data_IF_406162479892
#
_entry.id   IF_406162479892
#
_cell.length_a   1.000
_cell.length_b   1.000
_cell.length_c   1.000
_cell.angle_alpha   90.00
_cell.angle_beta   90.00
_cell.angle_gamma   90.00
#
_symmetry.space_group_name_H-M   'P 1'
#
loop_
_entity.id
_entity.type
_entity.pdbx_description
1 polymer ?
#
# COMPACT_ATOMS: atom_id res chain seq x y z
N UNK A 1 -17.28 6.61 -24.37
CA UNK A 1 -16.12 5.49 -23.89
C UNK A 1 -17.17 5.73 -22.36
N UNK A 2 -16.14 5.06 -21.21
CA UNK A 2 -16.84 5.30 -19.92
C UNK A 2 -16.53 6.91 -19.32
N UNK A 3 -15.33 7.41 -20.09
CA UNK A 3 -14.89 8.80 -19.54
C UNK A 3 -15.91 9.70 -20.01
N UNK A 4 -16.50 9.45 -21.38
CA UNK A 4 -17.43 10.33 -22.04
C UNK A 4 -18.56 9.81 -21.54
N UNK A 5 -18.90 9.48 -20.56
CA UNK A 5 -20.40 9.11 -19.88
C UNK A 5 -20.21 9.82 -18.07
N UNK A 6 -19.18 9.77 -17.51
CA UNK A 6 -18.26 10.14 -16.54
C UNK A 6 -18.33 11.92 -16.61
N UNK A 7 -17.98 12.21 -17.90
CA UNK A 7 -18.16 13.76 -18.02
C UNK A 7 -19.10 14.76 -18.28
N UNK A 8 -20.41 13.65 -18.89
CA UNK A 8 -21.66 13.98 -18.93
C UNK A 8 -22.54 13.99 -17.99
N UNK A 9 -21.86 13.99 -16.95
CA UNK A 9 -22.68 13.17 -15.62
C UNK A 9 -23.00 11.92 -14.66
N UNK A 10 -23.07 11.05 -16.04
CA UNK A 10 -23.83 10.16 -15.62
C UNK A 10 -23.43 8.76 -14.71
N UNK A 11 -24.26 8.45 -14.07
CA UNK A 11 -23.58 7.72 -12.89
C UNK A 11 -23.34 5.85 -13.66
N UNK A 12 -22.51 5.83 -13.54
CA UNK A 12 -22.54 4.22 -14.46
C UNK A 12 -21.81 3.26 -13.46
N UNK A 13 -22.80 2.25 -13.57
CA UNK A 13 -22.81 0.65 -12.65
C UNK A 13 -21.47 0.49 -11.90
N UNK A 14 -20.67 0.82 -13.11
CA UNK A 14 -19.06 0.23 -12.61
C UNK A 14 -18.72 1.27 -11.47
N UNK A 15 -18.87 2.52 -11.13
CA UNK A 15 -18.56 3.21 -10.04
C UNK A 15 -19.48 3.07 -9.40
N UNK A 16 -20.19 2.19 -8.91
CA UNK A 16 -21.46 2.32 -7.54
C UNK A 16 -21.31 2.41 -6.09
N UNK A 17 -19.52 1.83 -5.92
CA UNK A 17 -18.84 1.80 -4.60
C UNK A 17 -18.51 3.83 -4.65
N UNK A 18 -18.27 4.44 -5.04
CA UNK A 18 -17.86 5.81 -5.00
C UNK A 18 -19.14 6.36 -5.32
N UNK A 19 -20.40 6.52 -5.82
CA UNK A 19 -21.53 6.95 -5.51
C UNK A 19 -22.14 6.70 -4.25
N UNK A 20 -22.13 5.77 -3.90
CA UNK A 20 -22.57 5.05 -2.31
C UNK A 20 -22.09 6.33 -1.41
N UNK A 21 -20.43 6.41 -1.07
CA UNK A 21 -19.58 6.69 -0.40
C UNK A 21 -20.30 8.65 -0.96
N UNK A 22 -20.26 9.13 -2.19
CA UNK A 22 -20.56 10.30 -2.45
C UNK A 22 -22.02 10.60 -1.85
N UNK A 23 -23.43 10.00 -1.84
CA UNK A 23 -24.43 9.89 -1.01
C UNK A 23 -24.49 9.63 0.17
N UNK A 24 -23.30 9.31 0.73
CA UNK A 24 -23.72 9.82 2.10
C UNK A 24 -22.74 11.03 2.59
N UNK A 25 -21.81 11.74 1.69
CA UNK A 25 -21.75 13.13 1.97
C UNK A 25 -19.92 12.58 2.46
N UNK A 26 -19.21 11.62 1.75
CA UNK A 26 -17.86 11.23 1.93
C UNK A 26 -17.42 11.29 1.08
N UNK A 27 -16.15 11.58 0.81
CA UNK A 27 -15.29 12.13 -0.38
C UNK A 27 -14.85 10.92 -0.87
N UNK A 28 -15.12 10.30 -2.47
CA UNK A 28 -14.65 8.51 -2.95
C UNK A 28 -13.64 8.91 -3.67
N UNK A 29 -12.96 7.89 -3.67
CA UNK A 29 -11.44 8.05 -4.41
C UNK A 29 -11.72 8.41 -5.64
N UNK A 30 -12.91 8.17 -6.48
CA UNK A 30 -12.80 9.11 -7.31
C UNK A 30 -12.30 10.73 -7.58
N UNK A 31 -13.71 11.28 -6.41
CA UNK A 31 -13.56 12.67 -6.45
C UNK A 31 -11.68 12.84 -5.56
N UNK A 32 -11.07 12.23 -5.06
CA UNK A 32 -10.35 12.73 -4.95
C UNK A 32 -9.26 12.52 -5.80
N UNK A 33 -9.60 11.75 -6.52
CA UNK A 33 -8.52 11.52 -8.29
C UNK A 33 -8.87 12.41 -9.02
N UNK A 34 -10.23 13.15 -8.88
CA UNK A 34 -10.49 14.20 -9.92
C UNK A 34 -9.54 15.49 -9.60
N UNK A 35 -9.65 15.84 -7.85
CA UNK A 35 -9.12 17.13 -7.55
C UNK A 35 -7.32 16.59 -7.19
N UNK A 36 -6.94 15.84 -6.95
CA UNK A 36 -5.67 14.98 -7.58
C UNK A 36 -5.28 15.58 -8.45
N UNK A 37 -6.00 14.97 -9.55
CA UNK A 37 -6.05 15.70 -11.15
C UNK A 37 -5.63 17.21 -11.69
N UNK A 38 -6.51 17.69 -10.84
CA UNK A 38 -6.90 19.01 -11.39
C UNK A 38 -5.51 19.81 -10.59
N UNK A 39 -5.57 19.67 -9.37
CA UNK A 39 -4.08 20.24 -8.78
C UNK A 39 -2.95 20.11 -9.39
N UNK A 40 -2.54 18.91 -9.97
CA UNK A 40 -1.61 18.42 -10.33
C UNK A 40 -0.83 18.60 -11.69
N UNK A 41 -1.67 18.10 -12.57
CA UNK A 41 -1.75 17.60 -13.69
C UNK A 41 -2.76 18.26 -14.60
N UNK A 42 -3.94 19.46 -14.32
CA UNK A 42 -4.83 20.16 -15.18
C UNK A 42 -4.14 20.38 -16.44
N UNK A 43 -2.94 21.20 -16.30
CA UNK A 43 -2.24 21.81 -17.50
C UNK A 43 -1.23 20.82 -18.49
N UNK A 44 -1.03 19.39 -18.24
CA UNK A 44 -0.18 18.09 -18.60
C UNK A 44 -0.83 17.80 -19.38
N UNK A 45 -0.72 17.94 -20.92
CA UNK A 45 -1.21 16.55 -21.46
C UNK A 45 -0.86 15.21 -21.39
N UNK A 46 -1.39 13.97 -21.59
CA UNK A 46 -1.47 13.01 -21.44
C UNK A 46 -1.26 12.06 -20.35
N UNK A 47 -0.79 11.05 -20.04
CA UNK A 47 -0.76 10.11 -18.61
C UNK A 47 0.53 10.41 -17.79
N UNK A 48 -0.22 11.41 -17.02
CA UNK A 48 0.85 11.69 -15.83
C UNK A 48 1.25 10.99 -14.55
N UNK A 49 0.20 10.17 -13.99
CA UNK A 49 0.23 9.23 -13.21
C UNK A 49 0.13 7.71 -13.46
N UNK A 50 0.86 6.69 -12.99
CA UNK A 50 0.51 5.29 -13.50
C UNK A 50 0.60 4.59 -12.28
N UNK A 51 -0.50 3.54 -12.14
CA UNK A 51 -0.05 2.48 -10.97
C UNK A 51 -0.16 0.81 -11.68
N UNK A 52 0.92 0.54 -12.04
CA UNK A 52 1.21 -0.66 -12.50
C UNK A 52 1.34 -1.97 -11.27
N UNK A 53 0.59 -2.84 -11.93
CA UNK A 53 1.10 -4.49 -11.07
C UNK A 53 1.54 -5.40 -12.66
N UNK A 54 3.03 -5.60 -12.20
CA UNK A 54 3.46 -6.39 -13.33
C UNK A 54 3.23 -7.77 -13.06
N UNK A 55 3.48 -8.12 -11.69
CA UNK A 55 2.75 -9.97 -11.67
C UNK A 55 2.14 -10.48 -10.21
N UNK A 56 1.72 -11.23 -9.49
CA UNK A 56 1.31 -11.43 -8.24
C UNK A 56 2.41 -12.45 -7.76
N UNK A 57 3.47 -12.36 -8.20
CA UNK A 57 4.41 -12.95 -7.27
C UNK A 57 4.57 -12.58 -6.08
N UNK A 58 4.77 -12.86 -4.49
CA UNK A 58 4.65 -13.05 -3.35
C UNK A 58 5.12 -13.87 -2.70
N UNK A 59 5.98 -13.92 -1.65
CA UNK A 59 6.84 -14.80 -0.48
C UNK A 59 6.19 -14.85 0.55
N UNK A 60 4.69 -14.42 0.41
CA UNK A 60 3.77 -14.19 1.40
C UNK A 60 2.59 -14.44 1.52
N UNK A 61 1.79 -15.62 2.20
CA UNK A 61 0.43 -15.77 2.13
C UNK A 61 -0.33 -14.72 3.63
N UNK A 62 -0.29 -13.52 3.75
CA UNK A 62 -0.80 -12.98 4.51
C UNK A 62 -2.36 -13.30 4.42
N UNK A 63 -2.99 -13.08 5.51
CA UNK A 63 -4.63 -14.06 6.05
C UNK A 63 -5.33 -12.95 5.43
N UNK A 64 -5.63 -11.61 4.83
CA UNK A 64 -6.52 -10.67 4.40
C UNK A 64 -6.36 -10.74 2.46
N UNK A 65 -5.22 -11.82 2.45
CA UNK A 65 -4.54 -11.98 0.64
C UNK A 65 -5.35 -12.92 0.46
N UNK A 66 -5.17 -12.97 -1.09
CA UNK A 66 -6.15 -14.53 -1.51
C UNK A 66 -5.09 -14.70 -2.75
N UNK A 67 -5.04 -16.12 -3.65
CA UNK A 67 -4.43 -16.03 -4.49
C UNK A 67 -4.51 -15.71 -5.78
N UNK A 68 -5.03 -14.84 -5.84
CA UNK A 68 -4.82 -14.19 -7.62
C UNK A 68 -4.08 -12.76 -6.98
N UNK A 69 -3.55 -12.31 -5.99
CA UNK A 69 -2.59 -11.95 -5.41
C UNK A 69 -1.57 -12.00 -5.09
N UNK A 70 -1.17 -13.21 -4.88
CA UNK A 70 -0.17 -14.22 -3.87
C UNK A 70 -0.22 -15.47 -4.61
N UNK A 71 1.10 -15.90 -5.22
CA UNK A 71 1.71 -16.79 -5.71
C UNK A 71 1.99 -17.89 -4.43
N UNK A 72 2.21 -17.58 -3.28
CA UNK A 72 2.30 -18.63 -2.39
C UNK A 72 1.08 -18.98 -1.59
N UNK A 73 -0.07 -17.84 -1.88
CA UNK A 73 -1.29 -18.30 -1.49
C UNK A 73 -1.95 -19.54 -2.70
N UNK A 74 -1.92 -19.02 -3.91
CA UNK A 74 -2.16 -20.05 -4.99
C UNK A 74 -1.71 -21.38 -4.95
N UNK A 75 -0.27 -21.89 -4.85
CA UNK A 75 0.32 -22.81 -4.34
C UNK A 75 -0.34 -23.63 -3.20
N UNK A 76 -0.73 -22.77 -1.92
CA UNK A 76 -1.77 -23.42 -0.66
C UNK A 76 -2.86 -24.15 -1.02
N UNK A 77 -3.75 -23.28 -1.98
CA UNK A 77 -4.86 -23.64 -2.40
C UNK A 77 -4.64 -24.71 -3.53
N UNK A 78 -4.02 -25.04 -3.92
CA UNK A 78 -4.11 -26.14 -5.13
C UNK A 78 -4.01 -25.47 -6.74
N UNK A 79 -3.82 -23.84 -6.81
CA UNK A 79 -4.00 -23.63 -8.01
C UNK A 79 -3.46 -23.15 -9.08
N UNK A 80 -3.29 -22.57 -10.07
CA UNK A 80 -1.85 -22.42 -11.06
C UNK A 80 -2.45 -21.16 -11.28
N UNK A 81 -2.34 -19.85 -10.44
CA UNK A 81 -2.34 -18.32 -10.58
C UNK A 81 -1.57 -17.59 -10.84
N UNK A 82 -0.68 -17.73 -11.44
CA UNK A 82 0.37 -17.06 -11.64
C UNK A 82 0.09 -15.74 -12.77
N UNK A 83 0.27 -14.52 -12.32
CA UNK A 83 0.10 -13.47 -13.36
C UNK A 83 1.18 -12.86 -13.87
N UNK A 84 1.87 -12.80 -15.09
CA UNK A 84 2.81 -11.47 -14.99
C UNK A 84 2.45 -11.18 -16.44
N UNK A 85 3.12 -9.33 -16.82
CA UNK A 85 2.87 -8.87 -17.78
C UNK A 85 4.39 -9.19 -19.15
N UNK A 86 4.08 -9.23 -20.28
CA UNK A 86 4.76 -9.99 -20.99
C UNK A 86 5.47 -8.94 -22.06
N UNK A 87 6.98 -8.85 -22.17
CA UNK A 87 7.28 -8.02 -22.52
C UNK A 87 6.99 -6.86 -23.83
N UNK A 88 6.20 -7.14 -24.53
CA UNK A 88 5.43 -6.63 -25.58
C UNK A 88 4.87 -5.46 -24.62
N UNK A 89 3.90 -5.68 -23.81
CA UNK A 89 3.26 -4.82 -23.06
C UNK A 89 3.77 -4.00 -22.61
N UNK A 90 5.30 -4.07 -22.01
CA UNK A 90 6.30 -3.33 -20.98
C UNK A 90 6.53 -2.81 -22.16
N UNK A 91 6.97 -2.79 -23.04
CA UNK A 91 7.27 -1.33 -23.84
C UNK A 91 6.40 -0.69 -24.42
N UNK A 92 5.00 -1.22 -24.63
CA UNK A 92 3.82 -0.13 -24.73
C UNK A 92 3.50 0.40 -23.17
N UNK A 93 3.79 0.50 -22.69
CA UNK A 93 3.76 0.70 -21.21
C UNK A 93 4.65 2.50 -21.09
N UNK A 94 6.22 1.78 -21.54
CA UNK A 94 7.15 2.43 -21.40
C UNK A 94 6.67 3.83 -22.67
N UNK A 95 6.15 3.20 -23.95
CA UNK A 95 5.98 4.00 -24.98
C UNK A 95 4.67 5.31 -24.49
N UNK A 96 4.24 5.11 -23.28
CA UNK A 96 2.95 5.68 -22.84
C UNK A 96 3.50 6.56 -21.65
N UNK A 97 5.02 6.36 -21.18
CA UNK A 97 5.34 6.87 -20.01
C UNK A 97 6.08 8.70 -20.35
N UNK A 98 5.79 8.92 -21.27
CA UNK A 98 6.65 10.56 -21.63
C UNK A 98 6.59 11.62 -20.79
N UNK A 99 5.44 11.53 -20.21
CA UNK A 99 4.94 12.58 -19.22
C UNK A 99 4.78 12.20 -17.79
N UNK A 100 5.00 10.71 -17.25
CA UNK A 100 4.34 10.25 -16.36
C UNK A 100 5.89 10.42 -14.91
N UNK A 101 5.03 11.55 -14.08
CA UNK A 101 5.81 11.85 -12.99
C UNK A 101 5.53 11.29 -11.61
N UNK A 102 4.59 10.24 -11.69
CA UNK A 102 4.25 9.14 -11.02
C UNK A 102 4.21 8.21 -10.54
N UNK A 103 4.42 7.19 -10.59
CA UNK A 103 4.60 5.67 -10.84
C UNK A 103 4.43 5.23 -9.09
N UNK A 104 3.45 4.27 -9.22
CA UNK A 104 2.80 3.33 -8.04
C UNK A 104 3.22 2.17 -8.65
N UNK A 105 3.77 1.57 -7.55
CA UNK A 105 4.12 0.15 -8.12
C UNK A 105 3.68 -0.76 -6.49
N UNK A 106 2.75 -1.79 -7.36
CA UNK A 106 2.02 -2.80 -6.33
C UNK A 106 1.86 -4.26 -7.21
N UNK A 107 1.56 -5.49 -6.64
CA UNK A 107 0.97 -6.05 -6.96
C UNK A 107 1.40 -7.36 -5.77
N UNK A 108 2.13 -8.75 -6.34
CA UNK A 108 2.71 -9.65 -5.29
C UNK A 108 3.61 -8.76 -4.24
N UNK A 109 4.47 -9.33 -4.84
CA UNK A 109 5.83 -8.63 -3.93
C UNK A 109 6.67 -7.83 -4.11
N UNK A 110 6.91 -6.36 -4.48
CA UNK A 110 7.60 -5.47 -5.66
C UNK A 110 8.74 -6.00 -5.56
N UNK A 111 9.54 -6.92 -4.47
CA UNK A 111 11.28 -6.68 -4.37
C UNK A 111 11.35 -8.81 -4.27
N UNK A 112 10.13 -9.39 -5.33
CA UNK A 112 10.29 -10.43 -5.08
C UNK A 112 10.44 -11.56 -6.48
N UNK A 113 11.89 -11.01 -6.60
CA UNK A 113 11.77 -11.21 -8.21
C UNK A 113 12.52 -9.84 -9.03
N UNK A 114 13.10 -10.00 -10.13
CA UNK A 114 14.47 -8.77 -10.41
C UNK A 114 13.13 -7.96 -11.26
N UNK A 115 12.26 -8.28 -11.68
CA UNK A 115 11.07 -7.57 -12.46
C UNK A 115 10.45 -6.06 -12.44
N UNK A 116 10.36 -5.95 -11.01
CA UNK A 116 9.89 -4.59 -10.55
C UNK A 116 11.22 -3.87 -10.69
N UNK A 117 12.58 -4.39 -10.11
CA UNK A 117 13.83 -3.68 -10.19
C UNK A 117 14.11 -3.37 -11.39
N UNK A 118 14.26 -4.02 -12.50
CA UNK A 118 14.37 -3.90 -14.01
C UNK A 118 13.34 -2.45 -14.57
N UNK A 119 12.34 -2.98 -14.24
CA UNK A 119 11.21 -1.51 -15.19
C UNK A 119 11.52 -0.96 -14.59
N UNK A 120 11.99 -0.14 -13.13
CA UNK A 120 11.66 0.85 -12.62
C UNK A 120 13.03 1.71 -13.17
N UNK A 121 14.11 0.78 -13.10
CA UNK A 121 15.68 0.66 -13.81
C UNK A 121 15.56 1.26 -15.23
N UNK A 122 14.32 1.03 -15.94
CA UNK A 122 14.94 0.88 -17.14
C UNK A 122 13.25 2.29 -17.66
N UNK A 123 13.11 2.81 -16.74
CA UNK A 123 11.84 3.52 -16.80
C UNK A 123 12.19 5.07 -17.75
N UNK A 124 11.67 5.61 -18.07
CA UNK A 124 12.50 6.66 -19.27
C UNK A 124 12.51 8.09 -18.46
N UNK A 125 11.80 8.12 -17.70
CA UNK A 125 11.73 9.54 -16.73
C UNK A 125 12.25 9.23 -15.47
N UNK A 126 12.92 8.32 -15.24
CA UNK A 126 13.46 8.17 -13.98
C UNK A 126 13.83 9.31 -12.75
N UNK A 127 14.51 10.52 -13.34
CA UNK A 127 14.70 11.42 -11.96
C UNK A 127 13.90 12.62 -11.86
N UNK A 128 12.48 12.33 -13.03
CA UNK A 128 11.80 13.39 -12.87
C UNK A 128 10.67 12.46 -11.71
N UNK A 129 10.57 11.23 -11.49
CA UNK A 129 9.64 9.97 -11.11
C UNK A 129 9.53 10.58 -9.46
N UNK A 130 8.49 10.43 -9.12
CA UNK A 130 7.88 10.73 -7.77
C UNK A 130 7.75 8.70 -7.96
N UNK A 131 8.31 8.08 -7.07
CA UNK A 131 8.34 6.37 -7.15
C UNK A 131 7.55 5.81 -5.93
N UNK A 132 6.62 5.39 -6.15
CA UNK A 132 5.25 4.77 -4.84
C UNK A 132 5.41 3.55 -4.81
N UNK A 133 6.27 2.63 -3.90
CA UNK A 133 6.39 1.22 -3.74
C UNK A 133 5.43 0.58 -2.83
N UNK A 134 5.23 -0.28 -3.00
CA UNK A 134 4.39 -0.96 -1.80
C UNK A 134 4.98 -2.72 -1.72
N UNK A 135 5.41 -2.79 -0.40
CA UNK A 135 6.24 -4.09 -0.07
C UNK A 135 5.90 -4.29 1.40
N UNK A 136 5.83 -6.08 1.07
CA UNK A 136 6.07 -6.30 2.87
C UNK A 136 7.09 -6.37 3.39
N UNK A 137 8.36 -5.38 2.86
CA UNK A 137 9.95 -5.57 3.63
C UNK A 137 10.20 -6.34 3.75
N UNK A 138 10.01 -7.55 3.56
CA UNK A 138 10.63 -9.03 3.64
C UNK A 138 11.83 -9.43 2.56
N UNK A 139 11.45 -8.75 1.41
CA UNK A 139 12.48 -9.10 0.31
C UNK A 139 12.93 -8.07 -0.48
N UNK A 140 12.82 -6.40 0.57
CA UNK A 140 12.84 -5.72 0.22
C UNK A 140 14.49 -5.37 -0.04
N UNK A 141 15.34 -4.66 -0.66
CA UNK A 141 16.96 -4.75 -1.18
C UNK A 141 16.78 -3.12 -1.08
N UNK A 142 18.26 -3.08 0.13
CA UNK A 142 18.27 -1.71 1.14
C UNK A 142 19.16 -0.35 0.03
N UNK A 143 19.89 -1.92 -1.12
CA UNK A 143 20.91 -1.12 -1.90
C UNK A 143 19.92 -0.94 -2.64
N UNK A 144 18.87 -1.08 -3.40
CA UNK A 144 17.92 -0.84 -4.57
C UNK A 144 17.52 0.34 -4.07
N UNK A 145 17.03 0.23 -2.41
CA UNK A 145 16.20 1.72 -2.17
C UNK A 145 17.30 2.45 -1.78
N UNK A 146 18.06 2.53 -1.66
CA UNK A 146 19.43 3.38 -1.95
C UNK A 146 19.64 4.03 -2.81
N UNK A 147 19.95 3.78 -4.22
CA UNK A 147 19.59 3.55 -5.39
C UNK A 147 19.04 4.89 -5.79
N UNK A 148 17.16 3.72 -5.86
CA UNK A 148 16.48 4.93 -6.00
C UNK A 148 16.36 6.01 -5.45
N UNK A 149 16.54 6.07 -4.27
CA UNK A 149 16.37 7.34 -3.15
C UNK A 149 16.80 8.73 -3.97
N UNK A 150 18.39 8.05 -4.44
CA UNK A 150 19.58 8.91 -4.96
C UNK A 150 19.11 9.49 -6.65
N UNK A 151 18.58 8.31 -7.32
CA UNK A 151 18.24 8.19 -8.83
C UNK A 151 16.83 8.58 -8.82
N UNK A 152 15.97 9.11 -8.29
CA UNK A 152 14.25 9.19 -8.28
C UNK A 152 14.28 10.47 -8.00
N UNK A 153 13.37 11.92 -8.11
CA UNK A 153 12.84 12.99 -8.00
C UNK A 153 12.33 12.80 -6.26
N UNK A 154 11.93 11.96 -5.66
CA UNK A 154 11.52 11.27 -4.71
C UNK A 154 11.10 9.93 -4.73
N UNK A 155 11.05 9.08 -3.88
CA UNK A 155 11.56 7.81 -3.49
C UNK A 155 10.18 7.70 -1.99
N UNK A 156 9.02 6.90 -2.40
CA UNK A 156 7.75 6.66 -0.83
C UNK A 156 8.11 5.13 -1.42
N UNK A 157 8.48 4.70 -0.09
CA UNK A 157 8.34 3.45 0.75
C UNK A 157 7.14 3.24 1.25
N UNK A 158 5.80 2.38 1.33
CA UNK A 158 4.90 1.54 1.69
C UNK A 158 5.05 0.46 2.59
N UNK A 159 5.14 0.52 3.78
CA UNK A 159 5.73 -0.71 4.24
C UNK A 159 4.70 -1.64 4.81
N UNK A 160 4.62 -2.65 4.39
CA UNK A 160 3.01 -3.34 4.72
C UNK A 160 3.23 -4.13 6.40
N UNK A 161 2.96 -3.42 7.10
CA UNK A 161 3.40 -3.76 8.44
C UNK A 161 1.85 -3.88 9.15
N UNK A 162 1.26 -5.40 9.91
CA UNK A 162 -0.06 -5.17 10.43
C UNK A 162 -0.10 -5.19 11.75
N UNK A 163 1.19 -5.24 12.54
CA UNK A 163 1.29 -5.08 14.29
C UNK A 163 2.44 -5.53 14.33
N UNK A 164 3.52 -6.55 15.51
CA UNK A 164 4.61 -6.33 16.07
C UNK A 164 4.68 -7.81 16.31
N UNK A 165 5.88 -8.32 16.41
CA UNK A 165 6.19 -9.37 16.80
C UNK A 165 5.24 -10.92 16.15
N UNK A 166 4.53 -11.52 17.44
CA UNK A 166 3.70 -12.75 16.89
C UNK A 166 2.63 -12.35 16.14
N UNK A 167 2.32 -11.24 16.55
CA UNK A 167 0.48 -10.72 15.61
C UNK A 167 1.43 -10.09 13.58
N UNK A 168 2.50 -9.65 14.13
CA UNK A 168 2.86 -9.98 12.44
C UNK A 168 2.94 -11.11 11.46
N UNK A 169 4.06 -12.05 12.29
CA UNK A 169 4.06 -13.48 12.11
C UNK A 169 2.92 -14.04 11.40
N UNK A 170 1.77 -13.91 12.18
CA UNK A 170 0.66 -13.96 12.55
C UNK A 170 -0.37 -14.34 11.07
N UNK A 171 -0.55 -12.91 11.33
CA UNK A 171 -0.91 -11.85 10.28
C UNK A 171 -0.57 -12.28 8.83
N UNK A 172 1.21 -11.82 8.95
CA UNK A 172 1.91 -11.87 7.50
C UNK A 172 2.80 -13.06 7.32
N UNK A 173 2.06 -14.46 7.08
CA UNK A 173 2.90 -15.81 7.07
C UNK A 173 3.25 -15.71 6.10
N UNK A 174 4.46 -16.01 5.56
CA UNK A 174 5.57 -17.22 6.82
C UNK A 174 6.16 -15.82 7.16
N UNK A 175 6.23 -14.43 6.92
CA UNK A 175 7.09 -13.29 7.54
C UNK A 175 8.17 -13.68 8.70
N UNK A 176 8.77 -12.93 8.62
CA UNK A 176 9.42 -13.31 10.25
C UNK A 176 9.66 -11.62 10.98
N UNK A 177 9.18 -10.95 11.84
CA UNK A 177 9.16 -9.75 12.56
C UNK A 177 10.66 -9.52 12.54
N UNK A 178 11.43 -9.95 13.31
CA UNK A 178 12.92 -9.36 13.36
C UNK A 178 14.09 -8.99 12.36
N UNK A 179 12.78 -9.40 11.03
CA UNK A 179 13.59 -9.23 9.48
C UNK A 179 12.88 -8.06 9.02
N UNK A 180 11.17 -7.53 8.99
CA UNK A 180 10.44 -6.99 8.99
C UNK A 180 10.61 -5.32 9.24
N UNK A 181 11.11 -5.56 10.90
CA UNK A 181 11.37 -4.58 11.83
C UNK A 181 13.15 -3.87 11.34
N UNK A 182 14.12 -4.78 11.01
CA UNK A 182 15.43 -4.57 10.35
C UNK A 182 15.54 -3.87 8.64
N UNK A 183 14.39 -4.10 8.03
CA UNK A 183 14.54 -3.72 6.79
C UNK A 183 13.75 -2.65 6.93
N UNK A 184 12.44 -2.45 7.54
CA UNK A 184 12.17 -0.58 7.95
C UNK A 184 12.96 0.37 8.29
N UNK A 185 13.82 -0.28 9.63
CA UNK A 185 14.56 0.76 10.25
C UNK A 185 15.54 0.86 9.28
N UNK A 186 16.24 0.28 8.31
CA UNK A 186 17.07 0.41 7.31
C UNK A 186 16.84 1.40 5.99
N UNK A 187 15.62 0.84 5.72
CA UNK A 187 14.54 1.90 4.73
C UNK A 187 14.60 3.18 5.34
N UNK A 188 14.13 3.51 6.51
CA UNK A 188 13.89 4.84 7.82
C UNK A 188 15.16 5.21 7.30
N UNK A 189 16.35 4.85 7.97
CA UNK A 189 17.56 5.78 7.70
C UNK A 189 18.22 6.31 6.58
N UNK A 190 17.48 5.32 5.41
CA UNK A 190 18.06 6.31 4.31
C UNK A 190 16.52 7.32 3.65
N UNK A 191 15.63 7.31 4.06
CA UNK A 191 14.55 7.84 2.90
C UNK A 191 13.23 8.81 4.14
N UNK A 192 13.88 8.64 5.15
CA UNK A 192 13.11 9.20 6.27
C UNK A 192 11.51 9.14 6.55
N UNK A 193 11.09 10.40 6.31
CA UNK A 193 9.45 10.53 6.27
C UNK A 193 8.79 10.06 5.21
N UNK A 194 9.93 9.84 4.31
CA UNK A 194 9.29 8.92 3.18
C UNK A 194 9.14 7.81 2.99
N UNK A 195 9.56 6.69 4.18
CA UNK A 195 8.92 5.67 4.72
C UNK A 195 7.16 5.92 5.62
N UNK A 196 6.41 4.86 4.55
CA UNK A 196 5.05 4.99 5.60
C UNK A 196 4.59 4.07 5.65
N UNK A 197 3.66 3.47 7.02
CA UNK A 197 3.50 2.24 7.45
C UNK A 197 1.94 2.13 6.71
N UNK A 198 1.66 0.95 6.01
CA UNK A 198 0.27 0.59 5.65
C UNK A 198 -0.27 -0.31 6.56
N UNK A 199 -1.07 -0.22 7.29
CA UNK A 199 -2.14 -1.13 8.72
C UNK A 199 -3.20 -1.32 7.98
N UNK A 200 -3.05 -2.70 8.01
CA UNK A 200 -4.63 -3.19 8.19
C UNK A 200 -5.28 -3.27 9.01
N UNK A 201 -6.00 -2.85 9.82
CA UNK A 201 -7.21 -3.17 11.05
C UNK A 201 -8.09 -3.93 10.74
N UNK A 202 -8.16 -4.88 11.34
CA UNK A 202 -8.63 -6.33 11.71
C UNK A 202 -8.98 -6.77 12.78
N UNK A 203 -9.80 -7.42 12.96
CA UNK A 203 -9.81 -8.45 14.19
C UNK A 203 -8.71 -8.92 15.26
N UNK A 204 -7.68 -9.77 14.26
CA UNK A 204 -6.88 -10.40 14.91
C UNK A 204 -5.58 -9.43 15.42
N UNK A 205 -5.63 -7.89 14.94
CA UNK A 205 -4.41 -6.72 15.50
C UNK A 205 -5.00 -6.00 16.13
N UNK A 206 -6.48 -5.91 16.44
CA UNK A 206 -7.55 -4.75 16.85
C UNK A 206 -6.75 -4.01 18.58
N UNK A 207 -6.00 -5.41 19.33
CA UNK A 207 -5.66 -5.19 20.82
C UNK A 207 -4.05 -4.56 20.38
N UNK A 208 -3.08 -4.89 19.60
CA UNK A 208 -2.16 -4.07 19.35
C UNK A 208 -1.64 -3.13 18.56
N UNK A 209 -2.84 -2.42 18.20
CA UNK A 209 -2.50 -1.31 17.59
C UNK A 209 -1.28 -0.43 18.60
N UNK A 210 -1.79 -0.42 19.67
CA UNK A 210 -1.35 0.67 20.64
C UNK A 210 0.63 0.15 20.45
N UNK A 211 0.67 -1.35 20.35
CA UNK A 211 1.76 -1.25 20.54
C UNK A 211 2.94 -1.35 19.60
N UNK A 212 2.29 -1.41 18.19
CA UNK A 212 2.43 -0.88 16.65
C UNK A 212 2.64 0.89 17.07
N UNK A 213 2.09 1.35 17.20
CA UNK A 213 2.34 2.87 17.58
C UNK A 213 3.11 3.42 17.93
N UNK A 214 3.38 2.34 19.58
CA UNK A 214 4.76 2.43 20.42
C UNK A 214 5.85 1.88 19.56
N UNK A 215 6.18 1.13 18.94
CA UNK A 215 6.71 0.31 18.17
C UNK A 215 7.52 1.76 17.02
N UNK A 216 6.85 1.98 15.93
CA UNK A 216 6.52 3.04 15.29
C UNK A 216 7.50 4.48 15.89
N UNK A 217 7.41 4.72 16.87
CA UNK A 217 7.52 6.18 17.64
C UNK A 217 9.00 5.93 17.84
N UNK A 218 9.41 4.73 17.99
CA UNK A 218 10.80 4.64 18.61
C UNK A 218 11.49 4.06 17.16
N UNK A 219 10.93 3.09 16.27
CA UNK A 219 11.65 2.66 15.35
C UNK A 219 11.81 3.64 14.36
N UNK A 220 10.69 4.54 14.01
CA UNK A 220 10.70 5.19 12.80
C UNK A 220 9.48 6.39 13.04
N UNK A 221 10.46 7.48 13.61
CA UNK A 221 9.16 8.28 14.58
C UNK A 221 8.79 9.41 13.58
N UNK A 222 8.90 9.57 12.76
CA UNK A 222 8.21 10.69 11.61
C UNK A 222 7.60 10.08 10.60
N UNK A 223 7.53 8.58 10.31
CA UNK A 223 7.06 7.82 9.56
C UNK A 223 5.47 7.92 9.68
N UNK A 224 4.90 8.14 8.54
CA UNK A 224 3.15 8.15 9.05
C UNK A 224 3.03 6.92 8.54
N UNK A 225 1.60 7.12 9.48
CA UNK A 225 0.50 5.18 9.39
C UNK A 225 -0.55 5.67 8.64
N UNK A 226 -0.45 4.80 7.39
CA UNK A 226 -2.10 4.70 6.52
C UNK A 226 -2.56 3.31 7.06
N UNK A 227 -3.46 3.54 7.93
CA UNK A 227 -4.64 3.02 8.47
C UNK A 227 -5.79 2.19 7.44
N UNK A 228 -6.18 1.10 7.02
CA UNK A 228 -6.95 0.77 6.16
C UNK A 228 -8.11 -0.59 6.94
N UNK A 229 -9.54 -0.20 7.43
CA UNK A 229 -10.17 -1.29 7.47
C UNK A 229 -9.78 -2.81 6.57
N UNK A 230 -10.19 -3.95 7.46
CA UNK A 230 -10.09 -4.86 6.25
C UNK A 230 -11.59 -5.02 6.57
N UNK A 231 -12.42 -4.83 5.20
CA UNK A 231 -14.02 -5.51 5.40
C UNK A 231 -14.56 -6.73 5.09
N UNK A 232 -13.46 -7.65 4.86
CA UNK A 232 -13.65 -8.78 4.50
C UNK A 232 -12.19 -9.84 3.82
N UNK A 233 -12.31 -11.03 4.44
CA UNK A 233 -13.74 -11.88 4.57
C UNK A 233 -14.10 -11.44 5.90
N UNK A 234 -15.04 -11.73 6.11
CA UNK A 234 -16.12 -11.49 7.65
C UNK A 234 -14.77 -11.76 8.84
N UNK A 235 -14.94 -12.77 9.12
CA UNK A 235 -14.13 -12.99 10.04
C UNK A 235 -12.95 -12.57 10.36
N UNK A 236 -12.34 -11.80 9.37
CA UNK A 236 -11.01 -10.52 9.64
C UNK A 236 -11.61 -9.07 9.68
N UNK A 237 -12.75 -9.11 9.78
CA UNK A 237 -13.13 -7.40 10.04
C UNK A 237 -13.49 -7.39 10.95
N UNK A 238 -13.15 -5.99 11.84
CA UNK A 238 -13.32 -5.47 13.38
C UNK A 238 -14.75 -5.82 14.16
N UNK A 239 -15.76 -6.23 12.89
CA UNK A 239 -17.17 -6.60 13.37
C UNK A 239 -17.10 -8.06 14.16
N UNK A 240 -15.83 -9.35 13.72
CA UNK A 240 -15.76 -10.27 14.21
C UNK A 240 -15.47 -10.31 15.69
N UNK A 241 -14.60 -8.97 15.98
CA UNK A 241 -14.05 -8.64 17.54
C UNK A 241 -15.25 -8.49 18.05
N UNK A 242 -14.73 -9.45 19.45
CA UNK A 242 -15.59 -8.91 20.83
C UNK A 242 -15.82 -8.18 21.50
N UNK A 243 -16.18 -8.09 22.25
CA UNK A 243 -16.77 -6.22 22.56
C UNK A 243 -16.12 -6.17 23.77
N UNK A 244 -15.34 -7.08 24.64
CA UNK A 244 -14.32 -7.04 25.33
C UNK A 244 -12.82 -6.55 24.70
N UNK A 245 -12.69 -6.83 23.49
CA UNK A 245 -11.33 -6.72 22.87
C UNK A 245 -12.09 -5.09 21.97
N UNK A 246 -12.77 -4.30 21.54
CA UNK A 246 -13.54 -3.28 21.66
C UNK A 246 -13.01 -2.53 22.44
N UNK A 247 -13.34 -2.51 23.50
CA UNK A 247 -13.31 -1.91 24.64
C UNK A 247 -11.91 -1.70 25.22
N UNK A 248 -10.78 -3.19 25.22
CA UNK A 248 -9.75 -2.79 25.61
C UNK A 248 -8.70 -1.99 24.58
N UNK A 249 -9.31 -1.77 23.17
CA UNK A 249 -8.66 -1.35 22.39
C UNK A 249 -8.71 0.05 22.74
N UNK A 250 -9.93 0.77 23.39
CA UNK A 250 -10.49 2.12 23.48
C UNK A 250 -9.51 2.41 24.24
N UNK A 251 -9.77 1.99 25.89
CA UNK A 251 -9.04 2.03 26.82
C UNK A 251 -7.34 2.03 26.79
N UNK A 252 -6.35 0.95 25.89
CA UNK A 252 -5.46 1.37 25.40
C UNK A 252 -5.11 2.72 24.75
N UNK A 253 -5.97 2.89 23.89
CA UNK A 253 -5.93 4.40 22.92
C UNK A 253 -5.95 5.20 23.81
N UNK A 254 -7.21 5.46 24.64
CA UNK A 254 -7.55 6.96 25.57
C UNK A 254 -6.12 6.89 26.26
N UNK A 255 -5.44 5.87 27.16
CA UNK A 255 -4.22 6.46 27.48
C UNK A 255 -3.04 6.26 26.68
N UNK A 256 -2.96 6.33 25.52
CA UNK A 256 -1.75 6.22 24.70
C UNK A 256 -1.21 7.95 24.31
N UNK A 257 -0.06 7.89 25.08
CA UNK A 257 -0.13 9.61 25.22
C UNK A 257 1.43 9.56 23.92
N UNK A 258 1.81 8.71 22.85
CA UNK A 258 2.46 8.85 22.00
C UNK A 258 2.30 9.88 20.49
N UNK A 259 3.15 10.27 20.00
CA UNK A 259 3.27 11.21 18.58
C UNK A 259 2.02 10.73 17.96
N UNK A 260 0.82 11.28 17.34
CA UNK A 260 -0.18 10.87 16.37
C UNK A 260 0.25 12.33 15.32
N UNK A 261 -0.13 11.78 14.17
CA UNK A 261 -0.55 13.08 12.80
C UNK A 261 -2.12 13.04 13.11
N UNK A 262 -2.38 14.42 13.00
CA UNK A 262 -4.06 14.35 12.19
C UNK A 262 -4.68 14.05 11.52
N UNK A 263 -3.81 12.97 10.85
CA UNK A 263 -4.79 12.02 9.86
C UNK A 263 -4.81 10.70 10.90
N UNK A 264 -3.61 10.27 11.45
CA UNK A 264 -3.73 8.95 12.11
C UNK A 264 -4.80 8.85 13.39
N UNK A 265 -4.84 10.34 14.39
CA UNK A 265 -5.96 10.45 14.71
C UNK A 265 -7.36 10.54 14.63
N UNK A 266 -7.46 10.75 12.98
CA UNK A 266 -8.80 10.88 12.67
C UNK A 266 -9.49 9.37 11.83
N UNK A 267 -8.29 8.36 11.89
CA UNK A 267 -8.42 7.10 11.00
C UNK A 267 -8.72 6.66 12.45
N UNK A 268 -7.99 6.80 14.00
CA UNK A 268 -8.26 5.77 14.96
C UNK A 268 -9.92 6.09 16.12
N UNK A 269 -10.16 7.23 15.10
CA UNK A 269 -11.57 7.65 15.73
C UNK A 269 -12.72 7.09 15.43
#
# INVERSE_FOLDING_TARGET
SYADRLESGERITQCQGCWKTEDRGLVSVRQSAVDNYNRNYADSPGINAMDIRLHNKCNMACNMCASFNSTLWAKLEGKDETHEIGNTNLEYIYSLSKNVTKLSIQGGESFYGPEFVDFVDNFPTKENLILDVFTNVITMDIRVIRRWHKECKKLLINASIDGTEEVFEEIRWPGKWAKAERRAKQAYDIIGNDLRHFYAIQAANLKSIVNFLNWRNKATPTSEIIFNLVEGPKELSIDASTQEERDYFVKEFDNYTGTLSSREEKDLD
#
